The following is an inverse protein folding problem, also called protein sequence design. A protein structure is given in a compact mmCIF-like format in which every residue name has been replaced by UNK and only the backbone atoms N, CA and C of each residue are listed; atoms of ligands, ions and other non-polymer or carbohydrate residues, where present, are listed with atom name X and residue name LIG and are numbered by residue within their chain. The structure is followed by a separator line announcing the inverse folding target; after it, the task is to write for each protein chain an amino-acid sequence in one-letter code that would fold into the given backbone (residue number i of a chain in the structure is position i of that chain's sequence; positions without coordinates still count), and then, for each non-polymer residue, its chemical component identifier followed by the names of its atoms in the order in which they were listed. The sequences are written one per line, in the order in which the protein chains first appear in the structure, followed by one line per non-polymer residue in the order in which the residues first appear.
data_IF_638449102241
#
_entry.id   IF_638449102241
#
_cell.length_a   1.000
_cell.length_b   1.000
_cell.length_c   1.000
_cell.angle_alpha   90.00
_cell.angle_beta   90.00
_cell.angle_gamma   90.00
#
_symmetry.space_group_name_H-M   'P 1'
#
loop_
_entity.id
_entity.type
_entity.pdbx_description
1 polymer ?
2 water ?
#
# COMPACT_ATOMS: atom_id res chain seq x y z
N UNK A 9 22.13 14.62 16.40
CA UNK A 9 22.04 13.17 16.50
C UNK A 9 22.29 12.50 15.16
N UNK A 10 23.46 11.90 15.03
CA UNK A 10 23.84 11.17 13.83
C UNK A 10 23.47 9.70 14.02
N UNK A 11 22.62 9.16 13.14
CA UNK A 11 22.20 7.78 13.21
C UNK A 11 22.34 7.13 11.85
N UNK A 12 22.40 5.80 11.86
CA UNK A 12 22.47 4.99 10.65
C UNK A 12 21.37 3.94 10.71
N UNK A 13 20.62 3.82 9.61
CA UNK A 13 19.47 2.93 9.57
C UNK A 13 19.35 2.33 8.17
N UNK A 14 18.75 1.15 8.11
CA UNK A 14 18.34 0.55 6.85
C UNK A 14 16.85 0.82 6.68
N UNK A 15 16.50 1.55 5.63
CA UNK A 15 15.15 2.07 5.43
C UNK A 15 14.54 1.48 4.17
N UNK A 16 13.23 1.32 4.19
CA UNK A 16 12.48 0.99 2.98
C UNK A 16 11.78 2.25 2.48
N UNK A 17 11.93 2.52 1.18
CA UNK A 17 11.27 3.65 0.54
C UNK A 17 10.24 3.10 -0.43
N UNK A 18 9.01 3.57 -0.31
CA UNK A 18 7.90 3.12 -1.15
C UNK A 18 7.32 4.33 -1.87
N UNK A 19 7.26 4.23 -3.20
CA UNK A 19 6.74 5.30 -4.06
C UNK A 19 5.44 4.84 -4.71
N UNK A 20 4.27 5.22 -4.17
CA UNK A 20 3.01 4.97 -4.89
C UNK A 20 2.95 5.91 -6.07
N UNK A 21 3.02 5.36 -7.27
CA UNK A 21 3.26 6.16 -8.46
C UNK A 21 2.00 6.48 -9.26
N UNK A 22 1.23 5.46 -9.61
CA UNK A 22 0.07 5.66 -10.48
C UNK A 22 -0.98 4.61 -10.15
N UNK A 23 -2.24 5.02 -10.27
CA UNK A 23 -3.38 4.10 -10.15
C UNK A 23 -4.17 4.22 -11.44
N UNK A 24 -4.14 3.16 -12.24
CA UNK A 24 -4.68 3.18 -13.59
C UNK A 24 -5.93 2.32 -13.68
N UNK A 25 -7.02 2.81 -13.10
CA UNK A 25 -8.32 2.16 -13.28
C UNK A 25 -8.87 2.49 -14.66
N UNK A 26 -9.49 1.49 -15.30
CA UNK A 26 -10.14 1.74 -16.58
C UNK A 26 -11.40 2.58 -16.41
N UNK A 27 -12.03 2.53 -15.24
CA UNK A 27 -13.30 3.18 -15.02
C UNK A 27 -13.24 4.68 -15.32
N UNK A 28 -14.14 5.12 -16.19
CA UNK A 28 -14.31 6.54 -16.47
C UNK A 28 -15.21 7.24 -15.44
N UNK A 29 -15.73 6.50 -14.47
CA UNK A 29 -16.73 7.03 -13.56
C UNK A 29 -16.08 7.87 -12.47
N UNK A 30 -16.89 8.69 -11.81
CA UNK A 30 -16.40 9.53 -10.72
C UNK A 30 -15.86 8.71 -9.56
N UNK A 31 -16.32 7.47 -9.41
CA UNK A 31 -15.84 6.58 -8.36
C UNK A 31 -14.44 6.03 -8.63
N UNK A 32 -13.86 6.33 -9.80
CA UNK A 32 -12.48 6.00 -10.09
C UNK A 32 -11.54 7.17 -9.85
N UNK A 33 -12.07 8.32 -9.46
CA UNK A 33 -11.27 9.49 -9.11
C UNK A 33 -11.38 9.73 -7.61
N UNK A 34 -10.46 10.55 -7.09
CA UNK A 34 -10.44 10.87 -5.67
C UNK A 34 -10.27 9.61 -4.82
N UNK A 35 -9.36 8.74 -5.26
CA UNK A 35 -9.04 7.54 -4.49
C UNK A 35 -8.02 7.92 -3.43
N UNK A 36 -8.29 7.51 -2.20
CA UNK A 36 -7.33 7.62 -1.11
C UNK A 36 -6.71 6.25 -0.87
N UNK A 37 -5.39 6.22 -0.62
CA UNK A 37 -4.68 4.98 -0.36
C UNK A 37 -4.12 5.05 1.05
N UNK A 38 -4.48 4.07 1.87
CA UNK A 38 -3.84 3.90 3.17
C UNK A 38 -2.69 2.91 3.02
N UNK A 39 -1.54 3.23 3.60
CA UNK A 39 -0.35 2.41 3.49
C UNK A 39 0.09 2.02 4.88
N UNK A 40 0.34 0.72 5.08
CA UNK A 40 0.80 0.16 6.34
C UNK A 40 1.92 -0.83 6.07
N UNK A 41 2.80 -0.99 7.06
CA UNK A 41 3.84 -2.02 7.02
C UNK A 41 3.49 -3.01 8.12
N UNK A 42 3.03 -4.20 7.71
CA UNK A 42 2.45 -5.19 8.61
C UNK A 42 3.47 -6.26 8.98
N UNK A 43 3.35 -6.77 10.20
CA UNK A 43 4.11 -7.95 10.63
C UNK A 43 3.23 -9.19 10.75
N UNK A 44 1.97 -9.09 10.36
CA UNK A 44 1.03 -10.19 10.39
C UNK A 44 -0.24 -9.76 9.70
N UNK A 45 -1.24 -10.65 9.69
CA UNK A 45 -2.47 -10.36 8.95
C UNK A 45 -3.57 -9.75 9.80
N UNK A 46 -3.41 -9.68 11.09
CA UNK A 46 -4.46 -9.09 11.89
C UNK A 46 -4.38 -7.57 11.82
N UNK A 47 -5.51 -6.87 11.92
CA UNK A 47 -5.48 -5.39 11.94
C UNK A 47 -4.56 -4.81 12.99
N UNK A 48 -4.31 -5.51 14.08
CA UNK A 48 -3.42 -5.05 15.15
C UNK A 48 -1.94 -5.18 14.78
N UNK A 49 -1.62 -5.75 13.61
CA UNK A 49 -0.23 -6.03 13.26
C UNK A 49 0.44 -4.93 12.42
N UNK A 50 -0.12 -3.74 12.36
CA UNK A 50 0.52 -2.63 11.68
C UNK A 50 1.66 -2.11 12.56
N UNK A 51 2.86 -2.07 12.02
CA UNK A 51 4.00 -1.68 12.83
C UNK A 51 4.17 -0.15 12.85
N UNK A 52 4.56 0.42 13.97
CA UNK A 52 4.75 1.89 14.03
C UNK A 52 6.13 2.26 13.50
N UNK A 53 6.25 2.21 12.18
CA UNK A 53 7.55 2.28 11.50
C UNK A 53 7.59 3.30 10.39
N UNK A 54 6.51 3.99 10.09
CA UNK A 54 6.47 4.93 8.98
C UNK A 54 6.87 6.30 9.51
N UNK A 55 7.90 6.91 8.90
CA UNK A 55 8.29 8.24 9.33
C UNK A 55 7.17 9.23 9.09
N UNK A 56 6.87 10.02 10.12
CA UNK A 56 5.91 11.09 9.99
C UNK A 56 6.54 12.34 9.40
N UNK A 57 5.69 13.32 9.12
CA UNK A 57 6.17 14.59 8.60
C UNK A 57 6.77 15.48 9.70
N UNK A 58 6.43 15.23 10.96
CA UNK A 58 6.92 16.06 12.05
C UNK A 58 8.33 15.64 12.45
N UNK A 59 8.99 16.52 13.19
CA UNK A 59 10.31 16.22 13.71
C UNK A 59 10.21 15.28 14.90
N UNK A 60 11.34 14.69 15.28
CA UNK A 60 11.38 13.73 16.36
C UNK A 60 12.50 12.71 16.21
N UNK A 61 12.33 11.74 15.30
CA UNK A 61 11.14 11.58 14.45
C UNK A 61 9.96 10.90 15.13
N UNK A 62 8.77 11.14 14.59
CA UNK A 62 7.56 10.48 15.02
C UNK A 62 7.24 9.36 14.03
N UNK A 63 6.81 8.22 14.54
CA UNK A 63 6.56 7.04 13.74
C UNK A 63 5.07 6.69 13.75
N UNK A 64 4.57 6.40 12.56
CA UNK A 64 3.16 6.14 12.33
C UNK A 64 2.96 4.68 11.94
N UNK A 65 1.77 4.18 12.25
CA UNK A 65 1.31 2.88 11.77
C UNK A 65 0.66 2.95 10.39
N UNK A 66 0.24 4.12 9.96
CA UNK A 66 -0.44 4.23 8.66
C UNK A 66 -0.26 5.65 8.16
N UNK A 67 -0.21 5.79 6.84
CA UNK A 67 -0.29 7.08 6.18
C UNK A 67 -1.34 6.99 5.09
N UNK A 68 -1.98 8.12 4.82
CA UNK A 68 -3.02 8.23 3.80
C UNK A 68 -2.52 9.15 2.70
N UNK A 69 -2.67 8.71 1.45
CA UNK A 69 -2.20 9.49 0.33
C UNK A 69 -3.21 9.41 -0.81
N UNK A 70 -3.13 10.37 -1.72
CA UNK A 70 -3.90 10.33 -2.95
C UNK A 70 -2.91 10.47 -4.09
N UNK A 71 -3.02 9.62 -5.10
CA UNK A 71 -2.04 9.67 -6.19
C UNK A 71 -2.63 10.32 -7.42
N UNK A 72 -2.99 11.59 -7.26
CA UNK A 72 -3.29 12.47 -8.38
C UNK A 72 -2.19 13.52 -8.47
N UNK A 73 -2.01 14.06 -9.67
CA UNK A 73 -1.00 15.07 -9.91
C UNK A 73 -1.56 16.42 -10.33
N UNK A 74 -2.85 16.51 -10.62
CA UNK A 74 -3.45 17.77 -11.08
C UNK A 74 -3.29 18.89 -10.06
N UNK A 75 -3.20 18.57 -8.77
CA UNK A 75 -3.14 19.57 -7.71
C UNK A 75 -1.78 19.64 -7.04
N UNK A 76 -0.75 19.09 -7.67
CA UNK A 76 0.58 19.06 -7.10
C UNK A 76 1.54 19.80 -8.03
N UNK A 77 2.68 20.19 -7.49
CA UNK A 77 3.74 20.73 -8.33
C UNK A 77 4.24 19.63 -9.27
N UNK A 78 4.80 20.00 -10.43
CA UNK A 78 5.35 18.96 -11.33
C UNK A 78 6.47 18.17 -10.70
N UNK A 79 7.12 18.70 -9.66
CA UNK A 79 8.22 18.02 -8.98
C UNK A 79 7.75 17.08 -7.88
N UNK A 80 6.45 16.91 -7.72
CA UNK A 80 5.94 16.18 -6.57
C UNK A 80 6.06 14.68 -6.76
N UNK A 81 6.46 14.00 -5.69
CA UNK A 81 6.33 12.54 -5.59
C UNK A 81 5.96 12.17 -4.17
N UNK A 82 5.07 11.20 -4.03
CA UNK A 82 4.77 10.64 -2.73
C UNK A 82 5.88 9.65 -2.36
N UNK A 83 6.38 9.77 -1.12
CA UNK A 83 7.45 8.90 -0.66
C UNK A 83 7.09 8.45 0.75
N UNK A 84 6.92 7.14 0.93
CA UNK A 84 6.69 6.57 2.25
C UNK A 84 8.01 5.99 2.71
N UNK A 85 8.49 6.45 3.85
CA UNK A 85 9.79 6.07 4.39
C UNK A 85 9.54 5.22 5.63
N UNK A 86 10.15 4.04 5.68
CA UNK A 86 9.86 3.04 6.70
C UNK A 86 11.15 2.59 7.38
N UNK A 87 11.14 2.55 8.71
CA UNK A 87 12.27 1.95 9.41
C UNK A 87 12.08 0.44 9.44
N UNK A 88 12.89 -0.27 8.67
CA UNK A 88 12.76 -1.72 8.61
C UNK A 88 13.11 -2.32 9.96
N UNK A 89 12.41 -3.36 10.40
CA UNK A 89 12.85 -4.09 11.58
C UNK A 89 14.19 -4.74 11.28
N UNK A 90 14.99 -4.95 12.33
CA UNK A 90 16.33 -5.48 12.13
C UNK A 90 16.30 -6.85 11.49
N UNK A 91 15.29 -7.66 11.80
CA UNK A 91 15.13 -8.97 11.17
C UNK A 91 13.81 -8.97 10.40
N UNK A 92 13.91 -9.01 9.08
CA UNK A 92 12.73 -9.07 8.23
C UNK A 92 12.43 -10.53 7.92
N UNK A 93 11.16 -10.91 7.97
CA UNK A 93 10.75 -12.29 7.76
C UNK A 93 9.67 -12.33 6.69
N UNK A 94 9.24 -13.56 6.34
CA UNK A 94 8.19 -13.71 5.35
C UNK A 94 6.85 -13.16 5.79
N UNK A 95 6.69 -12.85 7.07
CA UNK A 95 5.43 -12.29 7.56
C UNK A 95 5.31 -10.79 7.32
N UNK A 96 6.40 -10.11 6.97
CA UNK A 96 6.34 -8.67 6.77
C UNK A 96 5.85 -8.33 5.37
N UNK A 97 4.93 -7.38 5.28
CA UNK A 97 4.39 -6.99 3.98
C UNK A 97 3.85 -5.58 4.01
N UNK A 98 3.89 -4.92 2.86
CA UNK A 98 3.15 -3.68 2.69
C UNK A 98 1.70 -4.03 2.45
N UNK A 99 0.81 -3.28 3.09
CA UNK A 99 -0.63 -3.43 2.88
C UNK A 99 -1.21 -2.10 2.44
N UNK A 100 -1.93 -2.12 1.33
CA UNK A 100 -2.54 -0.93 0.75
C UNK A 100 -4.04 -1.09 0.84
N UNK A 101 -4.74 -0.10 1.40
CA UNK A 101 -6.20 -0.09 1.42
C UNK A 101 -6.67 1.10 0.60
N UNK A 102 -7.58 0.85 -0.33
CA UNK A 102 -8.07 1.87 -1.24
C UNK A 102 -9.47 2.30 -0.83
N UNK A 103 -9.70 3.61 -0.78
CA UNK A 103 -10.97 4.18 -0.40
C UNK A 103 -11.44 5.13 -1.49
N UNK A 104 -12.74 5.17 -1.72
CA UNK A 104 -13.27 6.04 -2.75
C UNK A 104 -14.63 6.51 -2.29
N UNK A 105 -15.29 7.29 -3.13
CA UNK A 105 -16.66 7.71 -2.90
C UNK A 105 -17.52 6.95 -3.90
N UNK A 106 -18.37 6.07 -3.39
CA UNK A 106 -19.29 5.34 -4.24
C UNK A 106 -20.31 6.29 -4.84
N UNK A 107 -20.51 6.21 -6.14
CA UNK A 107 -21.56 6.98 -6.79
C UNK A 107 -22.92 6.50 -6.30
N UNK A 108 -23.76 7.45 -5.92
CA UNK A 108 -25.11 7.17 -5.46
C UNK A 108 -25.18 6.24 -4.26
N UNK A 109 -25.08 6.82 -3.06
CA UNK A 109 -25.24 6.08 -1.82
C UNK A 109 -26.66 6.26 -1.31
N UNK A 110 -26.88 5.92 -0.05
CA UNK A 110 -28.19 6.11 0.56
C UNK A 110 -28.36 7.56 0.99
N UNK A 111 -29.51 8.14 0.66
CA UNK A 111 -29.84 9.53 1.00
C UNK A 111 -28.87 10.51 0.35
N UNK A 112 -28.34 10.15 -0.82
CA UNK A 112 -27.41 11.02 -1.52
C UNK A 112 -26.10 11.27 -0.79
N UNK A 113 -25.71 10.37 0.11
CA UNK A 113 -24.49 10.56 0.87
C UNK A 113 -23.27 10.56 -0.06
N UNK A 114 -22.21 11.22 0.37
CA UNK A 114 -20.99 11.33 -0.42
C UNK A 114 -19.74 10.98 0.38
N UNK A 115 -19.87 10.16 1.42
CA UNK A 115 -18.73 9.78 2.23
C UNK A 115 -17.84 8.76 1.55
N UNK A 116 -16.69 8.52 2.17
CA UNK A 116 -15.69 7.62 1.62
C UNK A 116 -15.89 6.22 2.17
N UNK A 117 -15.68 5.22 1.32
CA UNK A 117 -15.88 3.83 1.69
C UNK A 117 -14.80 2.96 1.07
N UNK A 118 -14.69 1.75 1.60
CA UNK A 118 -13.67 0.80 1.17
C UNK A 118 -13.89 0.39 -0.29
N UNK A 119 -12.84 0.48 -1.09
CA UNK A 119 -12.82 -0.06 -2.44
C UNK A 119 -12.13 -1.42 -2.51
N UNK A 120 -10.97 -1.57 -1.91
CA UNK A 120 -10.26 -2.83 -1.97
C UNK A 120 -8.90 -2.75 -1.32
N UNK A 121 -8.10 -3.78 -1.59
CA UNK A 121 -6.79 -3.93 -0.98
C UNK A 121 -5.76 -4.39 -1.99
N UNK A 122 -4.50 -4.06 -1.72
CA UNK A 122 -3.40 -4.75 -2.38
C UNK A 122 -2.29 -4.92 -1.35
N UNK A 123 -1.26 -5.66 -1.74
CA UNK A 123 -0.18 -5.92 -0.80
C UNK A 123 1.05 -6.36 -1.54
N UNK A 124 2.18 -6.30 -0.84
CA UNK A 124 3.45 -6.77 -1.36
C UNK A 124 4.24 -7.41 -0.24
N UNK A 125 4.43 -8.72 -0.24
CA UNK A 125 5.36 -9.32 0.72
C UNK A 125 6.75 -8.76 0.49
N UNK A 126 7.45 -8.42 1.57
CA UNK A 126 8.78 -7.85 1.41
C UNK A 126 9.80 -8.92 1.03
N UNK A 127 9.61 -10.16 1.48
CA UNK A 127 10.43 -11.28 1.06
C UNK A 127 9.56 -12.29 0.33
N UNK A 128 9.99 -12.71 -0.85
CA UNK A 128 9.22 -13.68 -1.62
C UNK A 128 10.19 -14.44 -2.51
N UNK A 129 10.03 -15.76 -2.55
CA UNK A 129 10.93 -16.60 -3.34
C UNK A 129 12.38 -16.35 -2.95
N UNK A 130 12.60 -16.14 -1.65
CA UNK A 130 13.93 -15.93 -1.07
C UNK A 130 14.61 -14.67 -1.61
N UNK A 131 13.82 -13.69 -2.06
CA UNK A 131 14.34 -12.45 -2.61
C UNK A 131 13.65 -11.24 -1.96
N UNK A 132 14.44 -10.22 -1.67
CA UNK A 132 13.89 -8.94 -1.25
C UNK A 132 13.11 -8.32 -2.40
N UNK A 133 11.88 -7.87 -2.11
CA UNK A 133 10.97 -7.40 -3.16
C UNK A 133 11.11 -5.90 -3.40
N UNK A 134 12.29 -5.52 -3.92
CA UNK A 134 12.51 -4.16 -4.38
C UNK A 134 12.29 -4.08 -5.90
N UNK A 135 12.17 -2.87 -6.39
CA UNK A 135 11.96 -2.63 -7.81
C UNK A 135 10.57 -2.09 -8.11
N UNK A 136 10.18 -2.27 -9.38
CA UNK A 136 8.90 -1.75 -9.89
C UNK A 136 7.86 -2.86 -9.89
N UNK A 137 6.66 -2.53 -9.43
CA UNK A 137 5.55 -3.49 -9.33
C UNK A 137 4.28 -2.86 -9.88
N UNK A 138 3.48 -3.68 -10.55
CA UNK A 138 2.15 -3.28 -10.99
C UNK A 138 1.17 -4.26 -10.38
N UNK A 139 0.45 -3.81 -9.36
CA UNK A 139 -0.30 -4.69 -8.47
C UNK A 139 -1.80 -4.65 -8.78
N UNK A 140 -2.47 -5.79 -8.63
CA UNK A 140 -3.92 -5.82 -8.74
C UNK A 140 -4.56 -5.43 -7.41
N UNK A 141 -5.88 -5.29 -7.43
CA UNK A 141 -6.65 -4.85 -6.26
C UNK A 141 -7.71 -5.91 -5.96
N UNK A 142 -7.64 -6.48 -4.75
CA UNK A 142 -8.65 -7.42 -4.28
C UNK A 142 -9.80 -6.62 -3.68
N UNK A 143 -11.02 -7.00 -4.05
CA UNK A 143 -12.20 -6.28 -3.59
C UNK A 143 -12.73 -6.90 -2.30
N UNK A 144 -13.37 -6.05 -1.50
CA UNK A 144 -14.20 -6.46 -0.35
C UNK A 144 -13.42 -6.83 0.91
N UNK A 145 -12.51 -7.80 0.82
CA UNK A 145 -11.80 -8.31 1.99
C UNK A 145 -10.63 -9.15 1.48
N UNK A 146 -9.72 -9.54 2.43
CA UNK A 146 -8.60 -10.41 2.08
C UNK A 146 -8.73 -11.77 2.75
N UNK A 147 -8.37 -12.86 2.07
CA UNK A 147 -8.51 -14.18 2.68
C UNK A 147 -7.35 -14.46 3.63
N UNK A 148 -7.51 -15.43 4.54
CA UNK A 148 -6.37 -15.84 5.36
C UNK A 148 -5.22 -16.31 4.50
N UNK A 149 -4.00 -16.01 4.96
CA UNK A 149 -2.76 -16.39 4.29
C UNK A 149 -2.51 -15.64 3.00
N UNK A 150 -3.23 -14.53 2.74
CA UNK A 150 -2.94 -13.71 1.56
C UNK A 150 -1.48 -13.27 1.53
N UNK A 151 -0.90 -13.02 2.70
CA UNK A 151 0.31 -12.23 2.78
C UNK A 151 1.57 -12.99 2.43
N UNK A 152 1.51 -14.32 2.36
CA UNK A 152 2.67 -15.11 1.97
C UNK A 152 2.74 -15.35 0.47
N UNK A 153 1.83 -14.76 -0.30
CA UNK A 153 1.76 -14.92 -1.75
C UNK A 153 1.84 -13.55 -2.40
N UNK A 154 2.33 -13.51 -3.63
CA UNK A 154 2.16 -12.31 -4.42
C UNK A 154 0.67 -12.15 -4.76
N UNK A 155 0.21 -10.90 -4.80
CA UNK A 155 -1.16 -10.61 -5.21
C UNK A 155 -1.46 -11.09 -6.62
N UNK A 156 -0.43 -11.28 -7.45
CA UNK A 156 -0.64 -11.77 -8.80
C UNK A 156 -1.14 -13.22 -8.81
N UNK A 157 -0.79 -14.01 -7.80
CA UNK A 157 -1.11 -15.44 -7.83
C UNK A 157 -1.39 -15.93 -6.41
N UNK A 158 -2.66 -15.99 -6.06
CA UNK A 158 -3.11 -16.45 -4.75
C UNK A 158 -3.91 -17.73 -4.98
N UNK A 159 -3.69 -18.79 -4.21
CA UNK A 159 -4.46 -20.02 -4.41
C UNK A 159 -5.95 -19.77 -4.25
N UNK A 160 -6.74 -20.72 -4.78
CA UNK A 160 -8.18 -20.62 -4.75
C UNK A 160 -8.69 -20.58 -3.31
N UNK A 161 -9.55 -19.62 -3.02
CA UNK A 161 -10.14 -19.46 -1.70
C UNK A 161 -11.61 -19.84 -1.74
N UNK A 162 -12.14 -20.18 -0.58
CA UNK A 162 -13.57 -20.41 -0.40
C UNK A 162 -13.98 -19.65 0.86
N UNK A 163 -14.74 -18.55 0.74
CA UNK A 163 -15.29 -17.99 -0.51
C UNK A 163 -14.22 -17.40 -1.42
N UNK A 164 -14.52 -17.33 -2.72
CA UNK A 164 -13.50 -16.92 -3.69
C UNK A 164 -13.18 -15.43 -3.63
N UNK A 165 -11.93 -15.10 -3.98
CA UNK A 165 -11.50 -13.71 -4.08
C UNK A 165 -12.08 -13.09 -5.33
N UNK A 166 -12.50 -11.82 -5.23
CA UNK A 166 -12.86 -11.02 -6.39
C UNK A 166 -11.86 -9.89 -6.56
N UNK A 167 -11.51 -9.60 -7.81
CA UNK A 167 -10.47 -8.63 -8.12
C UNK A 167 -11.02 -7.54 -9.01
N UNK A 168 -10.50 -6.32 -8.84
CA UNK A 168 -10.86 -5.24 -9.75
C UNK A 168 -10.38 -5.58 -11.16
N UNK A 169 -11.19 -5.21 -12.15
CA UNK A 169 -10.83 -5.37 -13.55
C UNK A 169 -10.36 -6.79 -13.85
N UNK A 170 -11.04 -7.77 -13.25
CA UNK A 170 -10.74 -9.16 -13.55
C UNK A 170 -9.30 -9.56 -13.27
N UNK A 171 -8.67 -8.99 -12.24
CA UNK A 171 -7.31 -9.32 -11.79
C UNK A 171 -6.21 -8.58 -12.55
N UNK A 172 -6.55 -7.56 -13.34
CA UNK A 172 -5.51 -6.78 -14.02
C UNK A 172 -4.69 -5.99 -13.02
N UNK A 173 -3.38 -5.88 -13.29
CA UNK A 173 -2.54 -4.99 -12.50
C UNK A 173 -2.86 -3.53 -12.82
N UNK A 174 -3.14 -2.75 -11.79
CA UNK A 174 -3.56 -1.35 -11.97
C UNK A 174 -2.76 -0.36 -11.12
N UNK A 175 -2.03 -0.84 -10.11
CA UNK A 175 -1.41 0.04 -9.12
C UNK A 175 0.11 -0.06 -9.25
N UNK A 176 0.73 1.01 -9.71
CA UNK A 176 2.17 1.02 -9.95
C UNK A 176 2.89 1.62 -8.77
N UNK A 177 3.88 0.88 -8.24
CA UNK A 177 4.73 1.36 -7.15
C UNK A 177 6.18 1.03 -7.46
N UNK A 178 7.06 1.73 -6.77
CA UNK A 178 8.49 1.42 -6.76
C UNK A 178 8.91 1.27 -5.30
N UNK A 179 9.77 0.29 -5.05
CA UNK A 179 10.21 -0.03 -3.69
C UNK A 179 11.72 -0.18 -3.70
N UNK A 180 12.39 0.42 -2.70
CA UNK A 180 13.84 0.26 -2.60
C UNK A 180 14.26 0.29 -1.15
N UNK A 181 15.30 -0.48 -0.83
CA UNK A 181 15.91 -0.49 0.49
C UNK A 181 17.22 0.29 0.40
N UNK A 182 17.43 1.21 1.34
CA UNK A 182 18.61 2.06 1.37
C UNK A 182 19.11 2.15 2.80
N UNK A 183 20.39 1.85 3.02
CA UNK A 183 21.00 2.02 4.32
C UNK A 183 21.94 3.21 4.27
N UNK A 184 21.74 4.18 5.15
CA UNK A 184 22.53 5.40 5.09
C UNK A 184 22.55 6.09 6.45
N UNK A 185 23.45 7.05 6.57
CA UNK A 185 23.59 7.87 7.76
C UNK A 185 22.63 9.05 7.66
N UNK A 186 21.94 9.36 8.75
CA UNK A 186 21.00 10.47 8.81
C UNK A 186 21.44 11.39 9.94
N UNK A 187 21.50 12.69 9.65
CA UNK A 187 21.95 13.67 10.64
C UNK A 187 20.79 14.51 11.16
#
# INVERSE_FOLDING_TARGET
GSSGSSGPHTVYRNLLYVYPQRLNFASKLASARNITIKIQFMCGEDPSNAMPVIFGKSSGPEFLQEVYTAITYHNKSPDFYEEVKIKLPAKLTVNHHLLFTFYHISCQQKQGASGESLLGYSWLPILLNERLQTGSYCLPVALEKLPPNYSIHSAEKVPLQNPPIKWAEGHKGVFNIEVQAVSSVHTQDNHL
#
